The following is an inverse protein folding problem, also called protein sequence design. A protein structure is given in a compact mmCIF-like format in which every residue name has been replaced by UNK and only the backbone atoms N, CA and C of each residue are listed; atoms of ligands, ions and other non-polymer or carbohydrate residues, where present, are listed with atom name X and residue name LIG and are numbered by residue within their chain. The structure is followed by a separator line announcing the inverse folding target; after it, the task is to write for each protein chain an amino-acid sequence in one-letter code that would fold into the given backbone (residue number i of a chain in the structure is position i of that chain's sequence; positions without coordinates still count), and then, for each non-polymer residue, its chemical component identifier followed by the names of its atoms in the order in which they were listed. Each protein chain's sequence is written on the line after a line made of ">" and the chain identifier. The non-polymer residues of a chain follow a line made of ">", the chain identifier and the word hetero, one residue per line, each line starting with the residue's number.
data_IF_397848740274
#
_entry.id   IF_397848740274
#
_cell.length_a   1.000
_cell.length_b   1.000
_cell.length_c   1.000
_cell.angle_alpha   90.00
_cell.angle_beta   90.00
_cell.angle_gamma   90.00
#
_symmetry.space_group_name_H-M   'P 1'
#
loop_
_entity.id
_entity.type
_entity.pdbx_description
1 polymer ?
#
# COMPACT_ATOMS: atom_id res chain seq x y z
N UNK A 1 2.78 17.66 12.19
CA UNK A 1 1.53 17.45 11.33
C UNK A 1 0.41 18.03 11.43
N UNK A 2 -0.35 18.62 12.18
CA UNK A 2 -1.22 19.62 11.89
C UNK A 2 -1.03 20.87 10.97
N UNK A 3 0.27 21.51 11.11
CA UNK A 3 -0.21 22.45 10.36
C UNK A 3 0.63 21.75 8.90
N UNK A 4 0.59 20.77 8.59
CA UNK A 4 0.79 20.04 7.26
C UNK A 4 -0.75 19.10 6.39
N UNK A 5 -2.08 19.62 7.46
CA UNK A 5 -3.02 19.03 7.17
C UNK A 5 -3.11 17.07 7.55
N UNK A 6 -2.02 17.01 8.18
CA UNK A 6 -2.27 15.15 8.30
C UNK A 6 -2.55 15.45 9.73
N UNK A 7 -3.52 14.13 9.52
CA UNK A 7 -3.61 13.32 11.01
C UNK A 7 -3.00 13.05 11.71
N UNK A 8 -3.08 13.20 13.30
CA UNK A 8 -1.97 12.52 14.26
C UNK A 8 -2.06 11.06 14.47
N UNK A 9 -1.27 10.46 14.31
CA UNK A 9 -0.89 9.06 14.53
C UNK A 9 -1.32 8.37 16.73
N UNK A 10 -2.33 7.50 16.22
CA UNK A 10 -2.58 7.13 17.34
C UNK A 10 -1.93 5.70 17.76
N UNK A 11 -2.11 5.56 18.85
CA UNK A 11 -2.09 4.32 19.62
C UNK A 11 -3.11 3.62 19.96
N UNK A 12 -3.61 2.67 19.45
CA UNK A 12 -4.86 1.89 19.06
C UNK A 12 -5.01 0.94 20.59
N UNK A 13 -6.18 0.96 21.50
CA UNK A 13 -6.29 0.16 22.06
C UNK A 13 -6.59 -1.22 22.20
N UNK A 14 -5.75 -2.20 21.51
CA UNK A 14 -5.69 -3.21 20.64
C UNK A 14 -4.66 -3.99 21.46
N UNK A 15 -4.53 -5.69 21.58
CA UNK A 15 -3.38 -6.90 22.02
C UNK A 15 -2.57 -6.50 20.52
N UNK A 16 -1.33 -6.89 21.75
CA UNK A 16 -0.64 -7.05 20.74
C UNK A 16 1.33 -5.95 20.89
N UNK A 17 2.10 -6.37 19.78
CA UNK A 17 3.19 -4.90 19.78
C UNK A 17 2.51 -3.37 19.50
N UNK A 18 3.12 -2.61 20.04
CA UNK A 18 2.71 -1.57 19.64
C UNK A 18 2.86 -1.04 18.43
N UNK A 19 3.27 -1.78 17.49
CA UNK A 19 3.55 -1.53 15.58
C UNK A 19 1.96 -1.89 15.31
N UNK A 20 1.61 -2.72 15.86
CA UNK A 20 0.21 -3.42 15.46
C UNK A 20 -1.08 -2.90 16.27
N UNK A 21 -0.59 -1.90 16.91
CA UNK A 21 -1.61 -0.89 17.27
C UNK A 21 -1.85 0.83 16.70
N UNK A 22 -0.79 0.51 15.45
CA UNK A 22 -0.67 1.95 14.92
C UNK A 22 -2.04 2.34 14.04
N UNK A 23 -2.40 3.59 14.54
CA UNK A 23 -4.25 4.04 13.98
C UNK A 23 -3.54 5.32 13.15
N UNK A 24 -4.65 5.83 13.17
CA UNK A 24 -5.24 7.19 13.23
C UNK A 24 -6.82 7.81 12.91
N UNK A 25 -7.46 8.83 13.55
CA UNK A 25 -9.01 8.49 13.50
C UNK A 25 -9.30 9.07 12.41
N UNK A 26 -9.87 8.70 11.03
CA UNK A 26 -10.13 9.23 9.76
C UNK A 26 -11.37 10.32 10.17
N UNK A 27 -12.16 10.21 11.18
CA UNK A 27 -13.37 10.77 11.19
C UNK A 27 -13.33 11.93 10.58
N UNK A 28 -12.15 13.12 11.18
CA UNK A 28 -12.94 14.65 10.25
C UNK A 28 -12.63 14.27 9.39
N UNK A 29 -11.36 13.32 8.44
CA UNK A 29 -11.49 13.63 6.72
C UNK A 29 -12.71 13.04 6.04
N UNK A 30 -12.93 11.66 7.02
CA UNK A 30 -13.69 11.47 6.13
C UNK A 30 -15.57 12.02 5.61
N UNK A 31 -15.75 13.35 6.76
CA UNK A 31 -16.30 14.46 6.81
C UNK A 31 -16.03 15.89 5.63
N UNK A 32 -14.37 15.37 5.47
CA UNK A 32 -14.19 16.27 4.35
C UNK A 32 -14.23 14.93 2.89
N UNK A 33 -15.24 14.54 2.85
CA UNK A 33 -15.57 13.54 1.17
C UNK A 33 -15.31 15.56 0.56
N UNK A 34 -14.80 15.45 -0.78
CA UNK A 34 -14.54 16.52 -1.32
C UNK A 34 -15.94 17.21 -1.58
N UNK A 35 -16.28 18.63 -0.59
CA UNK A 35 -17.21 19.34 -1.10
C UNK A 35 -18.18 19.57 -2.43
N UNK A 36 -17.34 18.80 -3.47
CA UNK A 36 -17.46 18.65 -4.50
C UNK A 36 -17.62 17.18 -4.82
N UNK A 37 -19.09 16.82 -5.13
CA UNK A 37 -19.39 15.31 -5.60
C UNK A 37 -18.92 15.01 -7.08
N UNK A 38 -18.43 16.38 -7.91
CA UNK A 38 -17.64 15.52 -9.04
C UNK A 38 -16.22 15.37 -9.53
N UNK A 39 -15.53 16.34 -7.87
CA UNK A 39 -13.77 15.47 -7.73
C UNK A 39 -14.19 14.05 -8.49
N UNK A 40 -13.03 13.88 -8.90
CA UNK A 40 -12.45 12.57 -9.73
C UNK A 40 -12.15 11.87 -8.58
N UNK A 41 -12.80 10.75 -8.15
CA UNK A 41 -13.15 9.75 -7.42
C UNK A 41 -12.22 8.45 -8.41
N UNK A 42 -11.49 8.61 -8.97
CA UNK A 42 -10.47 7.36 -9.55
C UNK A 42 -10.31 6.30 -8.68
N UNK A 43 -10.69 4.70 -9.22
CA UNK A 43 -10.45 3.94 -8.53
C UNK A 43 -8.96 3.88 -8.32
N UNK A 44 -8.42 3.43 -7.34
CA UNK A 44 -6.57 2.92 -6.72
C UNK A 44 -6.84 1.70 -6.76
N UNK A 45 -5.96 0.77 -7.61
CA UNK A 45 -5.69 -0.47 -7.29
C UNK A 45 -4.24 -0.67 -6.28
N UNK A 46 -4.83 -1.30 -4.75
CA UNK A 46 -2.74 -1.57 -3.85
C UNK A 46 -3.23 -2.64 -4.17
N UNK A 47 -2.09 -3.34 -4.69
CA UNK A 47 -1.49 -4.58 -4.79
C UNK A 47 -0.58 -4.71 -3.03
N UNK A 48 -1.26 -6.30 -2.77
CA UNK A 48 -0.68 -6.13 -1.58
C UNK A 48 -0.26 -7.98 -1.53
N UNK A 49 1.15 -7.86 -2.00
CA UNK A 49 2.21 -9.61 -1.82
C UNK A 49 1.70 -10.25 -0.36
N UNK A 50 1.67 -11.33 -0.31
CA UNK A 50 1.98 -11.91 0.69
C UNK A 50 2.18 -13.51 0.77
N UNK A 51 3.59 -13.79 1.16
CA UNK A 51 3.43 -15.28 1.68
C UNK A 51 4.54 -15.25 3.38
N UNK A 52 3.68 -16.31 3.85
CA UNK A 52 3.62 -16.53 5.08
C UNK A 52 3.68 -15.55 6.14
N UNK A 53 2.62 -14.62 5.82
CA UNK A 53 2.82 -13.36 6.87
C UNK A 53 1.74 -13.09 7.79
N UNK A 54 0.80 -14.54 8.02
CA UNK A 54 -0.45 -14.42 9.05
C UNK A 54 -0.29 -13.41 10.34
N UNK A 55 0.44 -13.18 10.71
CA UNK A 55 1.34 -12.07 12.13
C UNK A 55 1.29 -10.76 12.03
N UNK A 56 1.30 -10.22 10.27
CA UNK A 56 1.46 -8.94 10.08
C UNK A 56 0.30 -8.38 8.98
N UNK A 57 -0.41 -9.21 8.50
CA UNK A 57 -1.32 -9.22 7.32
C UNK A 57 -2.16 -8.16 7.99
N UNK A 58 -2.90 -8.75 8.94
CA UNK A 58 -3.74 -8.06 9.46
C UNK A 58 -3.11 -6.61 10.13
N UNK A 59 -2.24 -6.10 10.01
CA UNK A 59 -2.24 -4.67 10.45
C UNK A 59 -2.02 -3.77 9.15
N UNK A 60 -1.16 -4.37 7.64
CA UNK A 60 -1.58 -4.21 6.80
C UNK A 60 -2.85 -3.77 6.36
N UNK A 61 -4.19 -4.51 6.03
CA UNK A 61 -5.12 -4.70 5.76
C UNK A 61 -6.00 -3.49 7.00
N UNK A 62 -5.54 -3.37 8.18
CA UNK A 62 -6.71 -2.63 8.83
C UNK A 62 -5.84 -0.88 8.14
N UNK A 63 -4.64 -0.63 7.92
CA UNK A 63 -3.96 0.05 7.58
C UNK A 63 -4.80 0.77 6.38
N UNK A 64 -4.75 -0.40 5.33
CA UNK A 64 -5.30 -0.34 3.98
C UNK A 64 -6.87 0.80 4.04
N UNK A 65 -7.32 -0.37 5.41
CA UNK A 65 -9.20 0.35 5.24
C UNK A 65 -9.58 1.61 5.76
N UNK A 66 -8.64 1.97 6.61
CA UNK A 66 -8.19 3.03 7.39
C UNK A 66 -8.14 4.48 6.22
N UNK A 67 -8.05 4.08 5.18
CA UNK A 67 -7.49 5.10 4.19
C UNK A 67 -8.42 6.26 4.04
N UNK A 68 -8.06 7.07 3.86
CA UNK A 68 -8.99 8.48 3.57
C UNK A 68 -9.46 8.57 2.05
N UNK A 69 -8.47 7.92 1.66
CA UNK A 69 -8.82 7.72 -0.10
C UNK A 69 -10.04 6.74 0.05
N UNK A 70 -11.27 6.44 -0.47
CA UNK A 70 -12.08 5.42 -0.21
C UNK A 70 -12.30 4.33 -1.38
N UNK A 71 -12.44 4.92 -2.64
CA UNK A 71 -12.18 4.28 -3.93
C UNK A 71 -11.40 3.45 -4.16
N UNK A 72 -11.31 2.32 -3.62
CA UNK A 72 -9.77 1.34 -3.49
C UNK A 72 -10.32 0.08 -3.75
N UNK A 73 -9.99 -0.66 -4.44
CA UNK A 73 -9.53 -1.99 -4.81
C UNK A 73 -8.39 -2.72 -3.86
N UNK A 74 -8.08 -3.37 -3.08
CA UNK A 74 -6.81 -3.98 -2.54
C UNK A 74 -7.14 -5.22 -3.01
N UNK A 75 -5.78 -5.77 -3.92
CA UNK A 75 -5.56 -6.77 -4.42
C UNK A 75 -4.76 -7.90 -3.66
N UNK A 76 -4.83 -8.34 -2.41
CA UNK A 76 -4.28 -9.58 -1.66
C UNK A 76 -3.47 -10.63 -2.47
N UNK A 77 -2.23 -10.56 -2.74
CA UNK A 77 -1.82 -11.49 -3.41
C UNK A 77 -1.32 -12.60 -2.96
N UNK A 78 -1.36 -13.77 -2.29
CA UNK A 78 -0.97 -14.55 -1.50
C UNK A 78 -0.37 -15.95 -2.61
N UNK A 79 1.11 -15.85 -2.06
CA UNK A 79 2.07 -16.09 -2.86
C UNK A 79 2.37 -18.08 -2.42
N UNK A 80 1.51 -18.67 -2.32
CA UNK A 80 1.54 -20.09 -2.23
C UNK A 80 1.81 -20.24 -0.37
N UNK A 81 1.62 -19.53 0.29
CA UNK A 81 1.29 -19.37 1.70
C UNK A 81 1.02 -20.85 2.52
N UNK A 82 1.83 -21.01 3.44
CA UNK A 82 1.37 -22.55 4.41
C UNK A 82 0.97 -21.97 5.67
N UNK A 83 0.78 -21.12 6.00
CA UNK A 83 0.68 -20.45 7.26
C UNK A 83 -1.23 -19.79 6.98
N UNK A 84 -1.50 -19.37 7.82
CA UNK A 84 -2.89 -19.13 8.19
C UNK A 84 -3.01 -17.86 7.03
N UNK A 85 -2.22 -16.76 6.10
CA UNK A 85 -2.12 -15.79 5.66
C UNK A 85 -3.60 -15.75 4.53
N UNK A 86 -3.37 -17.30 3.80
CA UNK A 86 -4.64 -17.02 2.54
C UNK A 86 -5.61 -17.41 3.38
N UNK A 87 -6.60 -17.64 4.47
CA UNK A 87 -6.94 -17.82 5.32
C UNK A 87 -7.83 -16.61 5.61
N UNK A 88 -6.66 -16.05 6.68
CA UNK A 88 -7.46 -14.32 6.74
C UNK A 88 -7.48 -13.35 5.63
N UNK A 89 -6.85 -13.43 4.59
CA UNK A 89 -7.01 -12.53 3.26
C UNK A 89 -8.76 -12.65 2.75
N UNK A 90 -8.98 -14.12 3.19
CA UNK A 90 -10.70 -14.61 2.82
C UNK A 90 -11.65 -14.32 3.92
N UNK A 91 -11.17 -14.29 4.63
CA UNK A 91 -12.03 -13.93 6.05
C UNK A 91 -12.54 -12.28 5.65
N UNK A 92 -11.36 -11.81 5.63
CA UNK A 92 -11.03 -10.08 5.03
C UNK A 92 -11.97 -9.40 4.15
N UNK A 93 -11.44 -10.55 3.02
CA UNK A 93 -12.82 -10.30 1.55
C UNK A 93 -14.19 -10.55 2.24
N UNK A 94 -14.72 -11.58 2.87
CA UNK A 94 -15.99 -11.32 3.50
C UNK A 94 -16.27 -10.24 3.77
N UNK A 95 -15.70 -9.43 4.45
CA UNK A 95 -16.12 -8.78 5.90
C UNK A 95 -16.09 -7.12 4.54
N UNK A 96 -14.68 -7.02 3.55
CA UNK A 96 -14.65 -5.76 2.98
C UNK A 96 -14.61 -5.63 1.83
N UNK A 97 -15.27 -5.73 0.57
CA UNK A 97 -15.76 -5.64 -0.61
C UNK A 97 -14.79 -4.92 -1.71
N UNK A 98 -14.28 -4.33 -1.25
CA UNK A 98 -12.74 -3.43 -1.64
C UNK A 98 -11.44 -5.08 -1.77
N UNK A 99 -11.80 -5.82 -1.00
CA UNK A 99 -10.57 -6.77 -0.84
C UNK A 99 -10.91 -8.15 -1.70
N UNK A 100 -10.23 -8.00 -2.82
CA UNK A 100 -9.89 -9.03 -3.69
C UNK A 100 -8.86 -10.35 -3.53
N UNK A 101 -8.99 -11.68 -3.67
CA UNK A 101 -7.63 -12.28 -3.01
C UNK A 101 -7.54 -13.14 -4.34
N UNK A 102 -6.29 -13.12 -4.48
CA UNK A 102 -5.87 -14.01 -5.89
C UNK A 102 -4.66 -15.08 -4.72
N UNK A 103 -5.12 -16.02 -4.83
CA UNK A 103 -3.84 -17.52 -4.38
C UNK A 103 -2.96 -18.05 -6.37
N UNK A 104 -1.56 -17.78 -5.52
CA UNK A 104 -0.93 -18.57 -6.75
C UNK A 104 -0.68 -19.70 -6.13
N UNK A 105 -0.56 -21.26 -6.63
CA UNK A 105 -0.71 -22.27 -5.78
C UNK A 105 0.87 -22.37 -5.39
N UNK A 106 1.57 -22.18 -5.72
CA UNK A 106 3.34 -22.14 -4.89
C UNK A 106 3.63 -20.40 -4.78
N UNK A 107 5.03 -20.85 -4.11
CA UNK A 107 6.04 -19.20 -3.72
C UNK A 107 6.50 -19.25 -4.99
N UNK A 108 6.23 -18.12 -5.61
CA UNK A 108 7.32 -18.07 -6.94
C UNK A 108 7.81 -16.32 -6.71
N UNK A 109 7.88 -15.71 -5.86
CA UNK A 109 8.72 -14.91 -5.13
C UNK A 109 7.61 -13.84 -5.07
N UNK A 110 8.27 -12.32 -4.84
CA UNK A 110 7.69 -11.41 -4.28
C UNK A 110 6.83 -10.48 -5.25
N UNK A 111 7.35 -10.30 -6.60
CA UNK A 111 7.64 -9.45 -7.60
C UNK A 111 6.79 -10.07 -8.99
N UNK A 112 6.91 -11.63 -9.16
CA UNK A 112 5.63 -12.24 -9.64
C UNK A 112 4.47 -12.22 -9.05
N UNK A 113 4.13 -12.31 -7.25
CA UNK A 113 2.68 -12.14 -7.34
C UNK A 113 2.50 -10.25 -6.88
N UNK A 114 3.46 -9.41 -7.29
CA UNK A 114 3.01 -8.10 -7.58
C UNK A 114 2.36 -8.09 -9.32
N UNK A 115 3.82 -8.38 -10.06
CA UNK A 115 3.15 -8.76 -11.44
C UNK A 115 1.96 -9.31 -11.33
N UNK A 116 1.27 -10.47 -10.78
CA UNK A 116 -0.07 -11.21 -10.86
C UNK A 116 -1.17 -10.03 -10.34
N UNK A 117 -0.74 -9.09 -9.30
CA UNK A 117 -1.99 -8.20 -8.63
C UNK A 117 -1.85 -7.06 -9.69
N UNK A 118 -0.69 -6.69 -10.54
CA UNK A 118 -0.66 -5.62 -11.47
C UNK A 118 -1.56 -5.85 -12.58
N UNK A 119 -1.51 -7.52 -13.06
CA UNK A 119 -2.24 -7.89 -14.27
C UNK A 119 -3.83 -7.81 -14.20
N UNK A 120 -4.50 -8.15 -12.92
CA UNK A 120 -5.67 -7.91 -12.27
C UNK A 120 -6.21 -6.51 -11.79
N UNK A 121 -5.47 -5.75 -11.87
CA UNK A 121 -5.60 -3.86 -11.28
C UNK A 121 -6.43 -3.81 -12.21
N UNK A 122 -7.49 -3.16 -11.98
CA UNK A 122 -8.97 -2.32 -12.48
C UNK A 122 -8.81 -0.83 -12.43
N UNK A 123 -7.66 -0.61 -11.57
CA UNK A 123 -7.93 1.05 -11.69
C UNK A 123 -7.12 1.73 -12.43
N UNK A 124 -7.75 3.21 -12.23
CA UNK A 124 -6.67 4.10 -13.18
C UNK A 124 -5.77 4.38 -12.67
N UNK A 125 -5.36 4.22 -11.27
CA UNK A 125 -4.17 4.12 -10.65
C UNK A 125 -3.73 3.09 -9.90
N UNK A 126 -2.60 2.80 -9.68
CA UNK A 126 -1.89 0.83 -9.35
C UNK A 126 -0.93 1.67 -8.31
N UNK A 127 -0.70 0.92 -7.21
CA UNK A 127 0.63 0.99 -6.50
C UNK A 127 0.36 -0.37 -5.42
N UNK A 128 2.25 -0.36 -4.71
CA UNK A 128 2.12 -1.68 -4.12
C UNK A 128 2.31 -0.79 -2.57
N UNK A 129 1.76 -2.59 -1.42
CA UNK A 129 1.79 -2.16 -0.23
C UNK A 129 2.79 -3.76 0.18
N UNK A 130 3.39 -3.22 0.75
CA UNK A 130 4.10 -4.81 1.44
C UNK A 130 3.04 -4.99 2.76
N UNK A 131 3.17 -6.78 2.69
CA UNK A 131 2.70 -6.89 3.79
C UNK A 131 2.75 -6.68 5.31
N UNK A 132 4.14 -6.56 5.50
CA UNK A 132 4.69 -6.23 7.36
C UNK A 132 4.74 -4.65 7.16
N UNK A 133 4.18 -3.88 6.49
CA UNK A 133 4.18 -2.40 6.32
C UNK A 133 2.55 -1.73 7.07
N UNK A 134 2.88 -0.82 7.87
CA UNK A 134 1.69 -0.07 7.95
C UNK A 134 1.93 1.30 6.77
N UNK A 135 0.23 1.57 6.24
CA UNK A 135 0.52 3.24 5.76
C UNK A 135 -0.68 4.03 6.67
N UNK A 136 -0.17 5.23 6.81
CA UNK A 136 -0.38 6.60 7.18
C UNK A 136 -2.15 6.36 6.52
N UNK A 137 -3.35 7.27 7.37
CA UNK A 137 -4.70 6.41 6.19
C UNK A 137 -4.46 7.93 5.07
N UNK A 138 -3.60 8.84 4.98
CA UNK A 138 -3.92 9.78 4.15
C UNK A 138 -3.02 9.66 3.00
N UNK A 139 -2.00 8.73 3.17
CA UNK A 139 -0.69 8.14 2.25
C UNK A 139 -1.60 8.01 0.82
N UNK A 140 -2.36 7.52 0.30
CA UNK A 140 -3.12 6.95 -0.84
C UNK A 140 -3.48 8.63 -1.61
N UNK A 141 -4.39 8.97 -0.72
CA UNK A 141 -4.92 10.32 -1.14
C UNK A 141 -3.64 11.75 -1.72
N UNK A 142 -2.44 11.64 -0.53
CA UNK A 142 -1.96 12.20 -1.25
C UNK A 142 -0.41 12.04 -2.18
N UNK A 143 -0.61 10.75 -2.61
CA UNK A 143 -0.22 10.13 -3.75
C UNK A 143 -0.88 10.62 -4.89
N UNK A 144 -2.24 9.90 -4.42
CA UNK A 144 -3.08 10.00 -6.20
C UNK A 144 -3.73 11.69 -6.70
N UNK A 145 -4.11 12.59 -5.90
CA UNK A 145 -4.27 13.92 -5.82
C UNK A 145 -3.39 14.43 -7.07
N UNK A 146 -2.01 14.59 -6.77
CA UNK A 146 -0.94 15.03 -7.43
C UNK A 146 -1.24 14.27 -8.91
N UNK A 147 -1.42 13.28 -9.23
CA UNK A 147 -1.93 12.36 -10.54
C UNK A 147 -3.08 12.54 -11.24
N UNK A 148 -4.36 12.94 -10.67
CA UNK A 148 -5.36 13.53 -10.75
C UNK A 148 -5.22 15.25 -11.49
N UNK A 149 -4.65 15.96 -10.53
CA UNK A 149 -4.00 17.24 -10.86
C UNK A 149 -3.37 17.76 -12.09
N UNK A 150 -2.54 16.69 -12.22
CA UNK A 150 -1.32 17.27 -13.11
C UNK A 150 -1.16 15.75 -14.18
N UNK A 151 -2.40 16.25 -15.15
CA UNK A 151 -2.01 15.04 -16.23
C UNK A 151 -1.21 14.45 -16.25
N UNK A 152 0.56 15.55 -16.77
CA UNK A 152 1.96 15.33 -17.21
C UNK A 152 2.31 14.44 -16.21
N UNK A 153 2.06 14.25 -15.24
CA UNK A 153 2.96 13.57 -13.98
C UNK A 153 2.16 12.18 -14.28
N UNK A 154 3.23 11.04 -14.10
CA UNK A 154 3.44 9.88 -14.67
C UNK A 154 2.74 9.05 -13.17
N UNK A 155 3.70 9.31 -12.25
CA UNK A 155 3.69 8.83 -10.93
C UNK A 155 4.29 9.35 -9.92
N UNK A 156 3.47 9.07 -8.33
CA UNK A 156 3.99 9.43 -7.08
C UNK A 156 4.60 8.63 -6.44
N UNK A 157 5.66 8.55 -5.48
CA UNK A 157 6.37 7.81 -4.40
C UNK A 157 6.02 8.77 -3.23
N UNK A 158 5.80 7.94 -2.03
CA UNK A 158 5.84 7.66 -0.83
C UNK A 158 7.57 7.48 0.27
N UNK A 159 7.18 8.40 1.52
CA UNK A 159 8.75 8.22 1.98
C UNK A 159 8.11 7.43 2.89
N UNK A 160 9.13 6.55 3.78
CA UNK A 160 8.92 5.56 4.46
C UNK A 160 10.37 5.93 6.08
N UNK A 161 9.90 5.02 6.74
CA UNK A 161 10.97 5.39 8.07
C UNK A 161 10.25 3.88 8.69
N UNK A 162 11.70 3.02 9.09
CA UNK A 162 11.71 1.83 9.55
C UNK A 162 11.63 2.38 11.32
N UNK A 163 10.76 1.24 11.81
CA UNK A 163 10.38 1.43 13.16
C UNK A 163 10.28 -0.13 13.88
N UNK A 164 11.06 -0.54 14.99
CA UNK A 164 10.47 -2.03 15.77
C UNK A 164 9.10 -1.88 16.29
N UNK A 165 8.89 -3.09 16.48
CA UNK A 165 7.25 -3.41 17.17
C UNK A 165 6.84 -2.71 18.59
N UNK A 166 8.26 -2.26 18.70
CA UNK A 166 8.15 -0.88 20.37
C UNK A 166 8.38 0.66 20.09
N UNK A 167 7.91 0.43 18.45
CA UNK A 167 7.73 2.20 17.52
C UNK A 167 9.54 2.66 17.65
N UNK A 168 10.09 1.71 18.23
CA UNK A 168 11.74 2.30 18.46
C UNK A 168 12.27 2.62 16.59
N UNK A 169 12.54 4.23 16.13
CA UNK A 169 13.06 4.33 14.86
C UNK A 169 13.87 3.79 14.88
N UNK A 170 14.82 3.06 13.70
CA UNK A 170 15.71 2.51 13.23
C UNK A 170 15.95 3.27 12.13
N UNK A 171 17.16 3.33 11.95
CA UNK A 171 18.12 3.83 10.40
C UNK A 171 18.46 3.06 9.57
N UNK A 172 18.21 2.92 8.50
CA UNK A 172 18.51 1.92 7.61
C UNK A 172 19.90 2.49 7.01
N UNK A 173 20.62 1.16 7.44
CA UNK A 173 21.76 1.55 6.98
C UNK A 173 22.88 2.14 8.04
N UNK A 174 24.33 2.92 7.12
CA UNK A 174 25.04 3.91 8.12
C UNK A 174 24.38 5.26 7.93
N UNK A 175 23.55 5.56 6.99
CA UNK A 175 23.18 6.95 6.41
C UNK A 175 22.58 7.96 7.62
N UNK A 176 22.66 9.28 7.14
CA UNK A 176 22.14 10.12 8.60
C UNK A 176 20.80 10.37 8.81
N UNK A 177 19.96 10.24 7.88
CA UNK A 177 18.93 10.00 7.57
C UNK A 177 17.67 9.32 8.28
N UNK A 178 16.53 9.63 8.77
CA UNK A 178 15.64 8.30 9.19
C UNK A 178 14.71 8.22 8.46
N UNK A 179 14.25 9.61 7.02
CA UNK A 179 13.29 9.15 6.28
C UNK A 179 13.76 8.88 4.87
N UNK A 180 13.38 8.22 4.26
CA UNK A 180 13.36 8.07 2.83
C UNK A 180 12.49 7.28 1.87
N UNK A 181 13.03 7.59 0.43
CA UNK A 181 12.41 7.45 -0.26
C UNK A 181 11.84 6.13 -0.63
N UNK A 182 10.39 5.89 -0.74
CA UNK A 182 9.86 4.41 -0.64
C UNK A 182 9.72 4.04 -1.96
N UNK A 183 10.67 3.30 -3.29
CA UNK A 183 10.04 3.26 -3.90
C UNK A 183 9.48 1.84 -4.37
N UNK A 184 8.93 1.11 -3.37
CA UNK A 184 7.78 -0.18 -3.44
C UNK A 184 6.34 0.89 -3.17
N UNK A 185 6.71 1.90 -2.63
CA UNK A 185 5.26 2.50 -2.53
C UNK A 185 4.99 3.24 -3.91
N UNK A 186 5.31 3.36 -5.10
CA UNK A 186 5.16 3.63 -6.42
C UNK A 186 3.80 3.58 -6.54
N UNK A 187 3.20 4.71 -6.94
CA UNK A 187 1.90 4.78 -7.61
C UNK A 187 2.16 5.10 -9.21
N UNK A 188 1.43 4.60 -9.66
CA UNK A 188 1.43 5.37 -11.17
C UNK A 188 0.04 5.33 -11.86
N UNK A 189 0.06 5.93 -13.07
CA UNK A 189 -1.21 5.88 -14.10
C UNK A 189 -1.21 4.33 -14.22
N UNK A 190 -2.33 3.26 -14.55
CA UNK A 190 -2.44 2.02 -15.05
C UNK A 190 -2.06 2.21 -16.70
N UNK A 191 -2.55 3.09 -17.25
CA UNK A 191 -2.00 3.09 -18.82
C UNK A 191 -0.33 2.94 -19.19
N UNK A 192 -0.04 3.45 -18.24
CA UNK A 192 1.62 3.39 -18.37
C UNK A 192 2.04 1.48 -18.22
N UNK A 193 1.16 0.44 -17.85
CA UNK A 193 1.68 -1.10 -17.90
C UNK A 193 2.33 -1.17 -19.12
N UNK A 194 0.91 -0.78 -20.69
CA UNK A 194 1.81 -1.31 -21.58
C UNK A 194 3.06 -1.12 -21.98
N UNK A 195 3.05 0.18 -21.65
CA UNK A 195 4.55 0.58 -22.36
C UNK A 195 6.00 0.20 -21.27
N UNK A 196 5.41 0.31 -20.14
CA UNK A 196 6.65 -0.34 -19.09
C UNK A 196 6.60 -1.66 -18.63
N UNK A 197 6.13 -2.13 -18.98
CA UNK A 197 5.56 -3.54 -18.74
C UNK A 197 5.69 -4.15 -17.78
N UNK A 198 5.80 -5.70 -16.61
CA UNK A 198 5.93 -5.92 -15.70
C UNK A 198 7.17 -5.21 -14.70
N UNK A 199 7.04 -5.90 -13.51
CA UNK A 199 8.55 -6.20 -12.62
C UNK A 199 9.23 -7.12 -12.71
N UNK A 200 10.88 -6.66 -13.28
CA UNK A 200 11.77 -8.25 -13.47
C UNK A 200 11.48 -9.14 -12.67
N UNK A 201 11.62 -10.73 -12.89
CA UNK A 201 11.74 -12.20 -12.14
C UNK A 201 13.02 -12.47 -11.68
N UNK A 202 13.10 -11.23 -10.76
CA UNK A 202 14.75 -10.94 -10.04
C UNK A 202 14.56 -11.49 -8.32
N UNK A 203 15.57 -11.94 -7.49
CA UNK A 203 14.97 -11.78 -6.47
C UNK A 203 15.22 -10.82 -5.43
N UNK A 204 15.76 -9.57 -5.78
CA UNK A 204 15.78 -8.26 -5.17
C UNK A 204 16.06 -7.01 -6.35
N UNK A 205 15.84 -6.09 -5.57
CA UNK A 205 15.24 -4.44 -6.42
C UNK A 205 14.81 -4.26 -7.93
N UNK A 206 13.94 -5.27 -8.23
CA UNK A 206 13.14 -4.85 -9.31
C UNK A 206 12.40 -3.66 -9.11
N UNK A 207 11.81 -3.25 -7.76
CA UNK A 207 11.10 -2.38 -7.17
C UNK A 207 11.84 -0.83 -7.93
N UNK A 208 13.38 -1.07 -7.51
CA UNK A 208 14.41 -0.02 -7.67
C UNK A 208 14.35 -0.07 -9.04
N UNK A 209 14.62 -0.53 -10.42
CA UNK A 209 14.74 -1.13 -11.35
C UNK A 209 13.30 -0.28 -12.34
N UNK A 210 12.29 -0.79 -11.83
CA UNK A 210 11.04 -0.53 -12.39
C UNK A 210 10.81 1.11 -11.94
N UNK A 211 10.87 1.44 -10.89
CA UNK A 211 11.03 2.84 -10.32
C UNK A 211 12.09 3.67 -11.69
N UNK A 212 13.00 3.32 -11.92
CA UNK A 212 14.07 3.73 -12.89
C UNK A 212 13.14 3.82 -14.83
N UNK A 213 12.79 2.97 -14.76
CA UNK A 213 11.86 2.97 -15.98
C UNK A 213 11.01 4.19 -16.15
N UNK A 214 10.60 4.82 -15.07
CA UNK A 214 9.51 5.79 -15.22
C UNK A 214 10.24 6.98 -15.03
N UNK A 215 11.29 7.13 -14.68
CA UNK A 215 12.20 8.75 -14.53
C UNK A 215 12.82 8.96 -16.10
#
# INVERSE_FOLDING_TARGET
>A
YLPQGLLPVEILDLPGPLFDRLGADPGPLRRTAPADPSADQSLVSVILPVFNGAEVLGTALRGLRAQSWQNLEILVVDDGSSDDSLALARAAARQDARIRVLAQGRNLGAYPARNAGFSAAQGAFITVHDADDWSHPQKIELQVRPLIEEPELQATVSHWLRVGNDLQMARWRMEERWVYRNVSSLMLRAGLRDGLGYWDRVRVNADTEYYYRIL
#
